data_IF_423087958968
#
_entry.id   IF_423087958968
#
_cell.length_a   1.000
_cell.length_b   1.000
_cell.length_c   1.000
_cell.angle_alpha   90.00
_cell.angle_beta   90.00
_cell.angle_gamma   90.00
#
_symmetry.space_group_name_H-M   'P 1'
#
loop_
_entity.id
_entity.type
_entity.pdbx_description
1 polymer ?
#
# COMPACT_ATOMS: atom_id res chain seq x y z
N UNK A 1 8.12 4.36 10.33
CA UNK A 1 6.97 3.58 9.51
C UNK A 1 7.46 2.81 8.14
N UNK A 2 7.49 1.65 8.04
CA UNK A 2 7.67 1.03 6.78
C UNK A 2 6.37 0.77 5.97
N UNK A 3 6.30 0.88 4.74
CA UNK A 3 5.05 0.36 4.19
C UNK A 3 5.02 -0.88 4.12
N UNK A 4 3.63 -1.60 4.38
CA UNK A 4 2.96 -2.83 4.16
C UNK A 4 2.14 -3.11 3.63
N UNK A 5 2.84 -4.26 2.12
CA UNK A 5 2.17 -4.36 0.81
C UNK A 5 1.13 -5.74 0.87
N UNK A 6 1.47 -6.15 2.03
CA UNK A 6 0.86 -7.97 2.49
C UNK A 6 -0.51 -7.65 2.89
N UNK A 7 -1.34 -6.50 2.56
CA UNK A 7 -2.70 -6.63 2.76
C UNK A 7 -3.09 -7.13 1.56
N UNK A 8 -4.57 -7.14 1.59
CA UNK A 8 -5.99 -7.39 0.43
C UNK A 8 -5.67 -6.61 -0.75
N UNK A 9 -5.94 -5.52 -0.35
CA UNK A 9 -5.47 -3.92 -0.87
C UNK A 9 -4.19 -3.44 -0.98
N UNK A 10 -3.49 -3.72 -2.28
CA UNK A 10 -2.73 -3.05 -1.85
C UNK A 10 -2.52 -1.48 -2.47
N UNK A 11 -3.60 -1.06 -2.56
CA UNK A 11 -3.56 0.70 -2.53
C UNK A 11 -4.04 1.10 -1.85
N UNK A 12 -4.13 0.64 -0.27
CA UNK A 12 -4.59 1.01 0.85
C UNK A 12 -3.01 1.64 1.70
N UNK A 13 -3.18 2.80 2.20
CA UNK A 13 -1.95 3.01 2.82
C UNK A 13 -1.92 2.53 4.36
N UNK A 14 -1.45 0.94 4.26
CA UNK A 14 -0.60 0.68 5.84
C UNK A 14 0.91 1.01 5.74
N UNK A 15 0.84 0.83 7.29
CA UNK A 15 2.52 0.97 7.43
C UNK A 15 2.40 0.44 8.49
N UNK A 16 3.85 -0.13 9.19
CA UNK A 16 4.30 -1.26 9.80
C UNK A 16 5.01 0.04 10.52
N UNK A 17 5.27 0.23 11.88
CA UNK A 17 6.29 0.68 13.22
C UNK A 17 7.48 0.48 12.76
N UNK A 18 8.22 0.96 12.78
CA UNK A 18 9.98 0.44 12.69
C UNK A 18 10.27 -0.69 14.48
N UNK A 19 10.53 -1.25 13.97
CA UNK A 19 10.89 -2.51 15.03
C UNK A 19 9.17 -3.57 15.77
N UNK A 20 8.07 -2.96 15.13
CA UNK A 20 7.13 -4.20 15.35
C UNK A 20 6.25 -4.52 14.38
N UNK A 21 5.77 -5.43 14.97
CA UNK A 21 5.10 -6.71 14.09
C UNK A 21 3.29 -6.22 13.82
N UNK A 22 2.96 -4.98 14.12
CA UNK A 22 1.62 -4.86 13.90
C UNK A 22 1.30 -3.59 12.49
N UNK A 23 0.78 -3.45 11.84
CA UNK A 23 0.69 -2.70 10.43
C UNK A 23 -0.79 -1.70 11.18
N UNK A 24 -0.96 -0.25 10.66
CA UNK A 24 -1.73 0.91 10.96
C UNK A 24 -2.16 0.93 9.53
N UNK A 25 -3.24 1.34 9.61
CA UNK A 25 -4.18 1.95 8.46
C UNK A 25 -4.15 3.72 8.55
N UNK A 26 -2.81 4.34 7.57
CA UNK A 26 -3.07 5.56 7.58
C UNK A 26 -4.18 6.08 6.58
N UNK A 27 -4.58 5.85 5.62
CA UNK A 27 -5.56 6.26 5.04
C UNK A 27 -5.94 4.97 3.55
N UNK A 28 -7.23 5.37 3.73
CA UNK A 28 -7.86 4.50 2.83
C UNK A 28 -7.54 4.08 1.03
N UNK A 29 -6.82 4.77 0.65
CA UNK A 29 -6.27 4.88 -0.69
C UNK A 29 -4.38 5.33 -0.27
N UNK A 30 -3.63 4.94 -0.83
CA UNK A 30 -2.85 5.91 -1.68
C UNK A 30 -2.79 6.68 -2.86
N UNK A 31 -1.98 7.51 -2.92
CA UNK A 31 -1.90 8.61 -4.28
C UNK A 31 -2.28 7.94 -5.22
N UNK A 32 -2.78 8.39 -6.83
CA UNK A 32 -2.60 7.63 -8.02
C UNK A 32 -1.42 7.67 -8.13
N UNK A 33 -0.84 6.57 -9.17
CA UNK A 33 0.34 6.17 -9.87
C UNK A 33 1.08 5.82 -8.88
N UNK A 34 1.00 5.62 -7.52
CA UNK A 34 1.89 4.39 -6.54
C UNK A 34 2.00 3.34 -7.14
N UNK A 35 3.13 2.76 -7.30
CA UNK A 35 3.41 1.16 -8.01
C UNK A 35 2.63 0.44 -6.76
N UNK A 36 1.73 -0.64 -7.23
CA UNK A 36 1.09 -1.46 -6.43
C UNK A 36 1.33 -2.71 -6.80
N UNK A 37 2.33 -3.21 -7.74
CA UNK A 37 2.81 -4.55 -8.36
C UNK A 37 4.56 -3.62 -8.32
N UNK A 38 5.31 -5.41 -7.84
CA UNK A 38 6.70 -4.94 -8.42
C UNK A 38 7.25 -5.86 -9.54
N UNK A 39 6.52 -6.43 -9.71
CA UNK A 39 6.79 -7.60 -11.02
C UNK A 39 6.43 -7.13 -11.92
N UNK A 40 5.05 -5.88 -12.21
CA UNK A 40 4.08 -5.67 -13.32
C UNK A 40 4.12 -3.96 -13.30
N UNK A 41 4.32 -3.30 -13.99
CA UNK A 41 4.11 -1.88 -14.28
C UNK A 41 2.65 -1.14 -13.68
N UNK A 42 2.04 -1.97 -12.88
CA UNK A 42 0.49 -1.85 -12.53
C UNK A 42 0.36 -0.44 -11.24
N UNK A 43 -0.27 -0.06 -11.24
CA UNK A 43 -0.14 1.86 -10.24
C UNK A 43 -1.79 1.76 -9.85
N UNK A 44 -1.79 2.10 -8.53
CA UNK A 44 -2.87 2.64 -7.96
C UNK A 44 -3.33 3.46 -9.03
N UNK A 45 -5.16 3.74 -9.03
CA UNK A 45 -6.21 4.39 -9.69
C UNK A 45 -7.35 4.15 -8.82
N UNK A 46 -7.63 5.35 -8.09
CA UNK A 46 -8.91 5.43 -7.31
C UNK A 46 -8.67 4.22 -6.16
N UNK A 47 -7.73 4.15 -5.85
CA UNK A 47 -7.81 3.00 -5.14
C UNK A 47 -7.72 1.04 -5.08
N UNK A 48 -7.45 1.03 -6.82
CA UNK A 48 -7.75 0.23 -7.14
C UNK A 48 -6.23 -0.23 -8.01
N UNK A 49 -5.81 -1.15 -7.88
CA UNK A 49 -4.35 -1.96 -8.47
C UNK A 49 -4.32 -2.23 -10.00
N UNK A 50 -4.24 -1.06 -11.25
CA UNK A 50 -4.32 -1.48 -12.39
C UNK A 50 -3.31 -1.41 -13.40
#
# INVERSE_FOLDING_TARGET
WIPYTGGPNKCELNCMPKGERFFYRHKLQVIDGTPCDLEKNDVCVEGKCL
#
